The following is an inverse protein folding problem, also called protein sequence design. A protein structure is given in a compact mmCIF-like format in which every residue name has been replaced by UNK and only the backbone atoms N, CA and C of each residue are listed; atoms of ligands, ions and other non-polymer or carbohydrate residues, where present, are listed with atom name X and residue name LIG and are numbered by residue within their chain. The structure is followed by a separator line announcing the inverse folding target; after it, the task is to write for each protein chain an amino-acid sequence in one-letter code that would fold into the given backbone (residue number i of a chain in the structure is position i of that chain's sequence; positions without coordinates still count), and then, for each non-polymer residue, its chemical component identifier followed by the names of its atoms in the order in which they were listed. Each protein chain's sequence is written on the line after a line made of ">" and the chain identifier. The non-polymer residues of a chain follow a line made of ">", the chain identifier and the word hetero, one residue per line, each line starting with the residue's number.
data_IF_906481471130
#
_entry.id   IF_906481471130
#
_cell.length_a   1.000
_cell.length_b   1.000
_cell.length_c   1.000
_cell.angle_alpha   90.00
_cell.angle_beta   90.00
_cell.angle_gamma   90.00
#
_symmetry.space_group_name_H-M   'P 1'
#
loop_
_entity.id
_entity.type
_entity.pdbx_description
1 polymer ?
#
# COMPACT_ATOMS: atom_id res chain seq x y z
N UNK A 1 -9.74 -1.57 6.65
CA UNK A 1 -10.04 0.40 6.30
C UNK A 1 -10.81 1.04 7.26
N UNK A 2 -11.85 0.23 7.79
CA UNK A 2 -12.65 1.03 8.89
C UNK A 2 -11.82 1.03 9.92
N UNK A 3 -11.00 0.63 10.92
CA UNK A 3 -10.25 0.35 11.76
C UNK A 3 -9.42 1.33 11.80
N UNK A 4 -8.70 1.02 10.67
CA UNK A 4 -7.29 2.11 10.06
C UNK A 4 -7.72 3.60 10.21
N UNK A 5 -8.92 3.88 9.51
CA UNK A 5 -9.45 5.47 9.63
C UNK A 5 -10.17 5.86 10.94
N UNK A 6 -10.80 5.33 11.54
CA UNK A 6 -11.01 5.32 12.98
C UNK A 6 -9.58 5.43 14.38
N UNK A 7 -8.83 4.56 14.31
CA UNK A 7 -8.01 4.65 15.07
C UNK A 7 -6.63 5.76 14.71
N UNK A 8 -6.54 6.04 13.50
CA UNK A 8 -6.06 7.47 13.12
C UNK A 8 -6.22 8.68 13.48
N UNK A 9 -8.10 8.78 12.89
CA UNK A 9 -8.67 10.13 13.39
C UNK A 9 -7.95 10.48 14.84
N UNK A 10 -8.40 9.03 16.06
CA UNK A 10 -8.50 9.20 17.12
C UNK A 10 -6.64 9.48 17.86
N UNK A 11 -6.11 9.10 16.84
CA UNK A 11 -4.56 9.05 17.28
C UNK A 11 -4.22 10.88 17.13
N UNK A 12 -4.69 11.70 16.09
CA UNK A 12 -4.94 12.61 16.14
C UNK A 12 -5.69 13.89 16.92
N UNK A 13 -6.66 12.61 17.83
CA UNK A 13 -7.86 13.46 18.46
C UNK A 13 -8.47 14.61 18.12
N UNK A 14 -8.75 14.37 16.81
CA UNK A 14 -10.26 14.28 16.08
C UNK A 14 -11.05 13.84 16.37
N UNK A 15 -12.42 14.89 16.57
CA UNK A 15 -13.92 14.20 16.19
C UNK A 15 -14.05 13.82 14.69
N UNK A 16 -15.04 13.23 14.46
CA UNK A 16 -16.01 12.78 13.34
C UNK A 16 -15.65 14.08 12.34
N UNK A 17 -16.59 15.11 13.08
CA UNK A 17 -16.54 16.39 12.37
C UNK A 17 -15.31 16.91 12.40
N UNK A 18 -14.42 17.00 12.58
CA UNK A 18 -12.94 17.24 12.23
C UNK A 18 -12.59 16.80 11.53
N UNK A 19 -12.59 15.61 10.89
CA UNK A 19 -12.18 14.80 9.66
C UNK A 19 -13.14 15.12 8.90
N UNK A 20 -14.56 15.48 8.98
CA UNK A 20 -15.03 15.48 8.09
C UNK A 20 -14.64 17.09 7.29
N UNK A 21 -14.74 18.20 7.94
CA UNK A 21 -14.00 19.18 7.64
C UNK A 21 -12.76 19.12 6.98
N UNK A 22 -12.04 18.95 7.57
CA UNK A 22 -10.54 18.65 7.21
C UNK A 22 -10.38 17.55 5.76
N UNK A 23 -11.17 16.54 5.97
CA UNK A 23 -11.20 15.79 4.19
C UNK A 23 -11.84 16.36 3.44
N UNK A 24 -12.83 17.38 3.39
CA UNK A 24 -13.92 17.91 2.59
C UNK A 24 -15.31 16.99 2.31
N UNK A 25 -15.21 15.88 3.11
CA UNK A 25 -16.47 14.88 3.37
C UNK A 25 -17.19 14.86 3.74
N UNK A 26 -18.59 14.66 3.83
CA UNK A 26 -19.89 14.77 4.61
C UNK A 26 -19.42 13.85 6.06
N UNK A 27 -19.71 14.33 7.36
CA UNK A 27 -19.77 13.31 8.31
C UNK A 27 -20.37 12.42 8.38
N UNK A 28 -21.79 12.16 7.66
CA UNK A 28 -22.18 10.95 7.48
C UNK A 28 -21.72 9.91 6.75
N UNK A 29 -20.67 10.11 5.96
CA UNK A 29 -20.15 9.36 4.79
C UNK A 29 -19.23 9.03 5.74
N UNK A 30 -18.36 9.66 6.50
CA UNK A 30 -17.10 9.52 7.29
C UNK A 30 -17.58 8.69 8.24
N UNK A 31 -19.06 8.56 9.04
CA UNK A 31 -19.28 7.74 10.19
C UNK A 31 -20.00 6.26 9.19
N UNK A 32 -20.14 6.66 8.41
CA UNK A 32 -20.54 5.06 7.18
C UNK A 32 -18.92 4.51 7.04
N UNK A 33 -18.32 4.94 6.51
CA UNK A 33 -16.90 4.34 6.64
C UNK A 33 -16.12 3.86 7.53
N UNK A 34 -16.37 4.69 9.11
CA UNK A 34 -15.67 4.26 10.19
C UNK A 34 -16.87 3.01 10.52
N UNK A 35 -18.06 2.48 10.35
CA UNK A 35 -18.61 1.53 10.68
C UNK A 35 -18.96 0.74 10.19
N UNK A 36 -18.98 0.65 8.45
CA UNK A 36 -19.23 -0.16 7.40
C UNK A 36 -17.45 -0.88 6.50
N UNK A 37 -16.77 0.14 6.87
CA UNK A 37 -15.66 0.24 6.07
C UNK A 37 -15.59 0.56 4.68
N UNK A 38 -17.32 0.74 3.91
CA UNK A 38 -17.26 0.66 2.39
C UNK A 38 -17.71 2.70 2.60
N UNK A 39 -16.78 3.19 1.25
CA UNK A 39 -16.84 4.50 0.64
C UNK A 39 -16.60 4.27 -0.84
N UNK A 40 -16.75 5.53 -1.77
CA UNK A 40 -15.82 5.22 -2.96
C UNK A 40 -14.76 5.53 -2.80
N UNK A 41 -13.72 5.60 -3.95
CA UNK A 41 -12.60 5.12 -3.86
C UNK A 41 -12.20 6.78 -3.77
N UNK A 42 -12.97 7.75 -4.37
CA UNK A 42 -11.96 9.05 -4.41
C UNK A 42 -12.62 9.55 -2.82
N UNK A 43 -13.70 9.08 -2.17
CA UNK A 43 -13.95 9.47 -0.69
C UNK A 43 -12.88 8.56 0.36
N UNK A 44 -12.08 7.96 -0.04
CA UNK A 44 -11.28 6.97 0.57
C UNK A 44 -10.17 7.70 0.68
N UNK A 45 -9.57 8.14 -0.70
CA UNK A 45 -8.36 8.93 -1.32
C UNK A 45 -8.10 10.25 -0.43
N UNK A 46 -9.38 11.25 -0.22
CA UNK A 46 -9.69 12.18 0.52
C UNK A 46 -9.58 12.47 1.93
N UNK A 47 -9.93 10.83 2.49
CA UNK A 47 -10.04 10.82 4.23
C UNK A 47 -8.68 10.41 4.51
N UNK A 48 -7.59 9.30 3.31
CA UNK A 48 -6.26 8.94 3.42
C UNK A 48 -5.40 10.48 3.42
N UNK A 49 -6.17 11.49 2.66
CA UNK A 49 -4.94 12.32 2.50
C UNK A 49 -5.53 13.58 3.87
N UNK A 50 -6.52 13.18 4.42
CA UNK A 50 -6.82 14.08 5.30
C UNK A 50 -5.65 13.76 6.50
N UNK A 51 -5.79 12.89 7.10
CA UNK A 51 -5.16 11.59 7.92
C UNK A 51 -3.96 11.47 8.01
N UNK A 52 -2.99 12.21 6.67
CA UNK A 52 -1.46 11.61 5.87
C UNK A 52 -0.81 10.65 6.32
N UNK A 53 -1.98 9.49 5.72
CA UNK A 53 -1.67 8.38 4.98
C UNK A 53 -1.69 7.70 4.08
N UNK A 54 -1.31 8.45 3.11
CA UNK A 54 -1.06 8.51 1.64
C UNK A 54 0.44 7.41 1.39
N UNK A 55 1.26 8.14 2.00
CA UNK A 55 2.58 7.13 1.96
C UNK A 55 2.34 5.66 2.15
N UNK A 56 1.97 5.70 3.40
CA UNK A 56 1.68 4.42 3.86
C UNK A 56 0.91 3.47 3.04
N UNK A 57 0.19 3.89 2.49
CA UNK A 57 -0.94 2.92 1.49
C UNK A 57 0.17 2.50 0.56
N UNK A 58 1.00 4.21 -0.57
CA UNK A 58 1.22 3.60 -0.92
C UNK A 58 2.65 2.03 -1.42
N UNK A 59 2.91 2.36 0.46
CA UNK A 59 3.85 1.47 1.05
C UNK A 59 3.79 0.11 0.79
N UNK A 60 2.37 0.10 1.52
CA UNK A 60 0.92 -0.77 1.22
C UNK A 60 1.08 -1.54 0.07
N UNK A 61 0.74 -1.00 -1.23
CA UNK A 61 0.46 -0.94 -2.51
C UNK A 61 1.65 -1.62 -3.09
N UNK A 62 3.23 -1.10 -2.94
CA UNK A 62 4.34 -1.65 -3.57
C UNK A 62 4.24 -3.44 -2.63
N UNK A 63 4.47 -3.36 -1.26
CA UNK A 63 4.55 -4.43 -0.67
C UNK A 63 3.39 -5.72 -1.44
N UNK A 64 2.34 -5.03 -1.45
CA UNK A 64 1.24 -6.26 -2.43
C UNK A 64 1.79 -6.62 -3.77
N UNK A 65 2.41 -5.53 -4.53
CA UNK A 65 3.60 -5.33 -5.90
C UNK A 65 4.23 -6.83 -5.37
N UNK A 66 5.26 -6.36 -4.77
CA UNK A 66 5.96 -7.67 -4.84
C UNK A 66 5.74 -9.10 -4.91
N UNK A 67 4.67 -8.95 -3.45
CA UNK A 67 4.18 -10.45 -3.62
C UNK A 67 3.45 -11.10 -4.90
N UNK A 68 2.92 -10.20 -5.80
CA UNK A 68 2.34 -10.80 -6.95
C UNK A 68 3.42 -10.75 -7.83
N UNK A 69 4.44 -10.25 -7.84
CA UNK A 69 5.84 -10.36 -8.92
C UNK A 69 6.27 -11.50 -7.97
N UNK A 70 6.14 -12.63 -7.05
CA UNK A 70 6.79 -13.71 -6.62
C UNK A 70 5.71 -14.51 -7.32
N UNK A 71 6.36 -15.74 -8.61
CA UNK A 71 5.48 -16.95 -8.70
C UNK A 71 4.62 -17.69 -7.55
N UNK A 72 3.78 -17.70 -8.15
CA UNK A 72 2.59 -18.60 -7.16
C UNK A 72 3.05 -20.03 -6.25
N UNK A 73 4.21 -20.43 -7.15
CA UNK A 73 5.16 -21.65 -6.80
C UNK A 73 6.07 -21.90 -5.57
N UNK A 74 5.83 -22.53 -4.05
CA UNK A 74 6.28 -23.04 -3.57
C UNK A 74 5.87 -24.60 -3.92
N UNK A 75 5.41 -24.62 -5.19
CA UNK A 75 4.67 -26.16 -5.08
C UNK A 75 5.35 -27.00 -6.49
N UNK A 76 6.05 -26.06 -7.41
CA UNK A 76 6.91 -26.42 -8.45
C UNK A 76 8.53 -26.33 -7.93
N UNK A 77 8.86 -27.84 -7.60
CA UNK A 77 10.57 -27.86 -7.55
C UNK A 77 11.38 -26.55 -8.00
N UNK A 78 12.42 -26.20 -6.64
CA UNK A 78 13.69 -25.12 -7.00
C UNK A 78 13.98 -25.78 -8.37
N UNK A 79 13.81 -25.09 -9.71
CA UNK A 79 15.06 -25.45 -10.57
C UNK A 79 15.97 -24.28 -10.51
N UNK A 80 17.44 -25.58 -10.15
CA UNK A 80 18.38 -25.50 -9.76
C UNK A 80 19.11 -24.10 -10.56
N UNK A 81 18.85 -24.35 -12.27
CA UNK A 81 19.48 -23.52 -13.29
C UNK A 81 18.74 -21.93 -13.06
N UNK A 82 19.08 -21.65 -11.46
CA UNK A 82 19.43 -19.96 -11.52
C UNK A 82 20.85 -19.64 -12.22
N UNK A 83 20.74 -19.14 -14.14
CA UNK A 83 21.61 -18.49 -14.67
C UNK A 83 22.82 -18.05 -13.95
N UNK A 84 24.28 -18.47 -13.50
CA UNK A 84 25.25 -18.13 -12.94
C UNK A 84 25.76 -17.21 -14.17
N UNK A 85 25.88 -15.93 -13.96
CA UNK A 85 26.34 -15.12 -14.80
C UNK A 85 27.53 -15.31 -14.52
N UNK A 86 28.89 -16.00 -15.84
CA UNK A 86 29.72 -16.42 -15.76
C UNK A 86 30.08 -15.15 -16.63
N UNK A 87 30.79 -14.47 -15.45
CA UNK A 87 32.06 -13.09 -15.78
C UNK A 87 33.21 -13.79 -16.99
N UNK A 88 33.01 -13.50 -18.47
CA UNK A 88 34.20 -14.08 -19.40
C UNK A 88 34.96 -12.77 -19.12
N UNK A 89 36.31 -13.54 -18.82
CA UNK A 89 37.40 -12.47 -18.99
C UNK A 89 37.60 -12.22 -20.77
N UNK A 90 37.87 -12.20 -21.29
CA UNK A 90 38.66 -11.55 -22.60
C UNK A 90 40.27 -11.36 -22.34
N UNK A 91 40.59 -12.44 -22.85
CA UNK A 91 42.02 -12.85 -22.78
C UNK A 91 42.94 -11.72 -23.69
N UNK A 92 43.41 -10.54 -22.86
CA UNK A 92 44.14 -10.15 -24.11
C UNK A 92 44.94 -10.56 -25.58
N UNK A 93 45.01 -10.24 -26.26
CA UNK A 93 45.77 -10.38 -27.68
C UNK A 93 46.69 -10.22 -27.34
N UNK A 94 47.67 -10.80 -27.45
CA UNK A 94 49.21 -10.81 -28.07
C UNK A 94 49.56 -10.42 -29.00
N UNK A 95 50.18 -9.36 -29.52
CA UNK A 95 50.66 -8.31 -30.41
C UNK A 95 51.32 -9.56 -31.14
#
# INVERSE_FOLDING_TARGET
>A
MRELVRLARQREEWTQADLARRSGVPMTTISRLERTGLASTDTLFKVLFALNRLDAFGDMLKAQLRLVKFPKTLEGGVDPTLKVVRRVRHKGGAK
#
